data_IF_924097590012
#
_entry.id   IF_924097590012
#
_cell.length_a   1.000
_cell.length_b   1.000
_cell.length_c   1.000
_cell.angle_alpha   90.00
_cell.angle_beta   90.00
_cell.angle_gamma   90.00
#
_symmetry.space_group_name_H-M   'P 1'
#
loop_
_entity.id
_entity.type
_entity.pdbx_description
1 polymer ?
#
# COMPACT_ATOMS: atom_id res chain seq x y z
N UNK A 1 -15.34 2.14 -6.59
CA UNK A 1 -15.06 1.27 -7.67
C UNK A 1 -13.49 1.85 -7.91
N UNK A 2 -12.51 0.80 -8.33
CA UNK A 2 -11.37 1.23 -8.22
C UNK A 2 -10.98 1.52 -9.47
N UNK A 3 -9.44 2.12 -10.00
CA UNK A 3 -8.96 2.58 -10.84
C UNK A 3 -7.47 2.55 -10.76
N UNK A 4 -6.58 2.59 -11.70
CA UNK A 4 -5.36 2.06 -11.61
C UNK A 4 -4.82 3.15 -10.55
N UNK A 5 -3.71 3.39 -10.19
CA UNK A 5 -3.19 4.29 -9.28
C UNK A 5 -2.40 5.54 -10.19
N UNK A 6 -2.84 6.73 -9.40
CA UNK A 6 -2.51 7.68 -10.94
C UNK A 6 -1.03 8.87 -10.54
N UNK A 7 -0.02 8.05 -9.67
CA UNK A 7 1.23 8.35 -9.99
C UNK A 7 1.97 6.72 -10.74
N UNK A 8 2.60 7.43 -11.70
CA UNK A 8 2.81 6.35 -12.39
C UNK A 8 3.72 5.12 -12.07
N UNK A 9 4.42 5.94 -10.81
CA UNK A 9 6.29 4.95 -10.15
C UNK A 9 5.21 3.93 -9.23
N UNK A 10 4.33 4.27 -8.59
CA UNK A 10 3.48 3.19 -7.75
C UNK A 10 2.38 2.66 -8.36
N UNK A 11 2.10 3.09 -9.86
CA UNK A 11 0.90 1.77 -10.60
C UNK A 11 1.10 0.72 -10.88
N UNK A 12 2.55 0.50 -10.76
CA UNK A 12 2.58 -1.15 -10.96
C UNK A 12 4.06 -1.52 -10.74
N UNK A 13 4.35 -2.48 -9.04
CA UNK A 13 5.99 -2.60 -8.60
C UNK A 13 6.18 -4.22 -9.45
N UNK A 14 7.32 -4.14 -9.50
CA UNK A 14 7.20 -5.75 -9.93
C UNK A 14 8.88 -6.06 -8.52
N UNK A 15 8.28 -7.26 -8.05
CA UNK A 15 9.62 -8.32 -7.02
C UNK A 15 9.51 -9.15 -7.68
N UNK A 16 11.37 -9.39 -7.46
CA UNK A 16 11.96 -10.03 -8.22
C UNK A 16 12.53 -11.00 -6.15
N UNK A 17 12.68 -12.35 -6.30
CA UNK A 17 13.57 -12.77 -5.13
C UNK A 17 14.60 -12.28 -5.32
N UNK A 18 15.17 -12.08 -4.05
CA UNK A 18 16.64 -11.56 -3.64
C UNK A 18 17.48 -12.66 -3.98
N UNK A 19 18.82 -12.38 -4.88
CA UNK A 19 20.07 -13.25 -5.06
C UNK A 19 20.54 -13.93 -3.84
N UNK A 20 20.38 -13.59 -2.48
CA UNK A 20 20.34 -14.86 -1.58
C UNK A 20 19.10 -15.23 -1.01
N UNK A 21 19.08 -16.27 -1.48
CA UNK A 21 18.28 -17.02 -0.69
C UNK A 21 17.70 -17.49 0.74
N UNK A 22 19.24 -16.99 1.33
CA UNK A 22 18.38 -16.80 2.96
C UNK A 22 17.52 -15.73 3.47
N UNK A 23 17.61 -14.36 2.73
CA UNK A 23 16.60 -13.76 2.76
C UNK A 23 14.72 -14.21 2.40
N UNK A 24 13.91 -13.57 2.98
CA UNK A 24 12.51 -13.54 2.58
C UNK A 24 12.47 -12.62 1.11
N UNK A 25 11.88 -12.95 0.68
CA UNK A 25 11.37 -12.69 -0.48
C UNK A 25 10.96 -10.83 -0.58
N UNK A 26 9.62 -11.12 0.93
CA UNK A 26 9.43 -9.94 1.10
C UNK A 26 9.01 -10.03 2.50
N UNK A 27 9.66 -9.27 3.55
CA UNK A 27 9.23 -9.39 5.35
C UNK A 27 8.05 -9.04 5.68
N UNK A 28 7.02 -9.02 6.79
CA UNK A 28 6.34 -8.43 7.08
C UNK A 28 6.08 -7.19 7.19
N UNK A 29 4.75 -6.97 6.47
CA UNK A 29 4.61 -5.45 5.97
C UNK A 29 3.09 -5.45 5.85
N UNK A 30 2.26 -3.87 5.50
CA UNK A 30 1.53 -3.51 4.73
C UNK A 30 2.11 -2.71 3.76
N UNK A 31 1.11 -2.74 2.54
CA UNK A 31 1.89 -2.09 1.26
C UNK A 31 1.53 -0.06 1.55
N UNK A 32 1.80 0.50 1.66
CA UNK A 32 1.86 2.33 1.28
C UNK A 32 0.14 2.30 0.20
N UNK A 33 -0.23 1.52 -0.69
CA UNK A 33 -1.20 1.71 -1.14
C UNK A 33 -2.40 1.48 -0.83
N UNK A 34 -3.55 1.87 -1.62
CA UNK A 34 -5.08 1.56 -1.01
C UNK A 34 -5.29 -0.02 -1.45
N UNK A 35 -5.15 -0.05 -2.12
CA UNK A 35 -5.30 -1.87 -2.86
C UNK A 35 -4.36 -2.03 -3.86
N UNK A 36 -3.86 -3.01 -3.81
CA UNK A 36 -3.14 -3.63 -4.85
C UNK A 36 -3.74 -5.09 -4.96
N UNK A 37 -2.51 -5.73 -6.37
CA UNK A 37 -3.27 -7.06 -6.90
C UNK A 37 -1.23 -8.09 -6.63
N UNK A 38 -1.20 -9.14 -5.71
CA UNK A 38 -0.33 -9.40 -6.14
C UNK A 38 -0.30 -10.70 -7.68
N UNK A 39 0.13 -10.11 -7.81
CA UNK A 39 -0.45 -11.47 -9.56
C UNK A 39 1.66 -11.90 -9.71
N UNK A 40 1.29 -13.76 -9.79
CA UNK A 40 2.53 -14.45 -9.88
C UNK A 40 2.53 -14.53 -11.46
N UNK A 41 3.90 -14.08 -11.73
CA UNK A 41 4.53 -14.07 -13.03
C UNK A 41 5.24 -15.70 -13.36
N UNK A 42 6.18 -16.19 -12.65
CA UNK A 42 7.29 -17.03 -12.75
C UNK A 42 6.21 -18.04 -12.31
N UNK A 43 5.97 -19.72 -13.04
CA UNK A 43 5.31 -20.69 -12.64
C UNK A 43 6.02 -21.20 -11.21
N UNK A 44 4.35 -21.01 -10.70
CA UNK A 44 4.57 -21.53 -8.76
C UNK A 44 4.83 -23.16 -8.82
N UNK A 45 4.83 -23.75 -9.60
CA UNK A 45 4.99 -25.16 -9.65
C UNK A 45 6.05 -25.58 -10.08
N UNK A 46 7.23 -24.67 -10.02
CA UNK A 46 8.39 -25.23 -9.94
C UNK A 46 9.50 -24.30 -8.86
N UNK A 47 8.81 -23.20 -7.89
CA UNK A 47 9.00 -23.05 -6.94
C UNK A 47 8.37 -23.88 -5.76
N UNK A 48 9.51 -23.68 -5.23
CA UNK A 48 10.29 -24.03 -3.66
C UNK A 48 10.40 -23.22 -2.57
N UNK A 49 9.41 -22.61 -1.86
CA UNK A 49 9.63 -21.47 -0.84
C UNK A 49 8.70 -20.47 -1.31
N UNK A 50 8.77 -18.97 -1.23
CA UNK A 50 8.64 -17.85 -1.71
C UNK A 50 7.01 -17.81 -1.34
N UNK A 51 6.33 -18.83 -0.42
CA UNK A 51 5.14 -18.80 -0.20
C UNK A 51 4.28 -17.25 -0.02
N UNK A 52 3.59 -16.16 -0.47
CA UNK A 52 2.94 -15.43 0.33
C UNK A 52 1.66 -16.00 1.39
N UNK A 53 2.10 -15.04 2.22
CA UNK A 53 1.47 -15.49 3.47
C UNK A 53 0.66 -13.97 3.99
N UNK A 54 -0.21 -14.40 4.67
CA UNK A 54 -1.06 -13.13 5.16
C UNK A 54 -1.54 -13.42 6.82
N UNK A 55 -1.47 -12.57 7.92
CA UNK A 55 -1.53 -13.12 9.10
C UNK A 55 -2.97 -12.70 9.03
N UNK A 56 -3.92 -13.37 10.01
CA UNK A 56 -5.29 -13.46 10.23
C UNK A 56 -5.02 -12.20 11.52
N UNK A 57 -5.44 -11.31 11.44
CA UNK A 57 -5.64 -10.00 12.63
C UNK A 57 -5.15 -8.69 12.03
N UNK A 58 -5.17 -7.68 13.10
CA UNK A 58 -4.95 -6.33 12.26
C UNK A 58 -3.86 -5.87 12.25
N UNK A 59 -2.96 -4.97 11.63
CA UNK A 59 -1.52 -4.54 11.34
C UNK A 59 -1.72 -4.59 12.95
N UNK A 60 -2.02 -3.89 13.83
CA UNK A 60 -1.15 -3.58 14.98
C UNK A 60 -1.11 -4.90 15.66
N UNK A 61 -1.52 -5.86 15.91
CA UNK A 61 -1.67 -7.28 16.54
C UNK A 61 -0.12 -8.02 15.88
N UNK A 62 0.01 -7.97 14.79
CA UNK A 62 1.00 -8.33 14.18
C UNK A 62 2.32 -7.79 14.55
N UNK A 63 1.77 -6.31 14.11
CA UNK A 63 3.50 -5.63 14.66
C UNK A 63 3.50 -5.59 16.08
N UNK A 64 2.60 -6.14 17.39
CA UNK A 64 2.99 -6.45 18.50
C UNK A 64 3.48 -7.45 18.72
N UNK A 65 3.11 -9.00 18.22
CA UNK A 65 3.59 -9.99 18.44
C UNK A 65 4.91 -10.47 17.56
N UNK A 66 5.42 -9.52 16.52
CA UNK A 66 6.64 -9.11 16.07
C UNK A 66 7.77 -8.37 17.31
N UNK A 67 7.08 -7.48 17.56
CA UNK A 67 7.88 -6.52 18.87
C UNK A 67 8.63 -5.37 17.61
N UNK A 68 7.60 -5.02 16.75
CA UNK A 68 8.08 -3.80 15.45
C UNK A 68 7.31 -2.82 15.75
N UNK A 69 8.06 -1.80 15.47
CA UNK A 69 7.09 -0.14 15.52
C UNK A 69 7.46 0.52 14.13
N UNK A 70 5.92 1.31 14.15
CA UNK A 70 6.19 1.18 12.41
C UNK A 70 6.05 0.58 11.66
N UNK A 71 6.79 0.83 10.01
CA UNK A 71 6.68 0.16 8.85
C UNK A 71 7.94 -0.62 8.95
N UNK A 72 8.39 -1.31 9.93
CA UNK A 72 9.73 -1.41 9.53
C UNK A 72 9.40 -3.40 9.87
N UNK A 73 10.29 -3.64 8.53
CA UNK A 73 9.82 -5.60 7.93
C UNK A 73 10.69 -6.03 9.54
N UNK A 74 9.95 -7.28 9.49
CA UNK A 74 11.07 -8.18 10.09
C UNK A 74 10.39 -9.60 9.53
N UNK A 75 11.80 -10.40 9.06
CA UNK A 75 11.76 -12.01 9.21
C UNK A 75 11.44 -12.82 10.07
N UNK A 76 10.04 -12.49 10.62
CA UNK A 76 10.41 -13.51 12.15
C UNK A 76 8.84 -14.63 12.06
N UNK A 77 8.63 -15.55 12.56
CA UNK A 77 7.64 -16.19 12.46
C UNK A 77 6.41 -15.72 13.52
N UNK A 78 5.27 -15.36 12.66
CA UNK A 78 3.98 -15.41 13.88
C UNK A 78 3.29 -17.33 13.99
N UNK A 79 2.00 -16.91 14.91
CA UNK A 79 1.52 -18.25 15.32
C UNK A 79 0.98 -18.37 13.88
N UNK A 80 1.46 -19.78 14.01
CA UNK A 80 1.19 -20.66 12.50
C UNK A 80 -0.53 -20.73 12.47
N UNK A 81 -1.24 -20.65 13.69
CA UNK A 81 -2.95 -20.85 13.55
C UNK A 81 -3.62 -19.46 13.02
N UNK A 82 -2.72 -18.67 13.14
CA UNK A 82 -2.85 -16.81 12.69
C UNK A 82 -2.68 -16.71 11.20
N UNK A 83 -1.71 -17.63 10.42
CA UNK A 83 -1.18 -17.14 9.25
C UNK A 83 -1.77 -17.98 8.22
N UNK A 84 -2.40 -17.36 6.93
CA UNK A 84 -2.64 -18.23 6.37
C UNK A 84 -1.62 -18.34 4.89
N UNK A 85 -1.66 -19.17 4.02
CA UNK A 85 -0.44 -19.51 3.10
C UNK A 85 -1.74 -19.11 1.83
N UNK A 86 -1.52 -18.32 0.52
CA UNK A 86 -2.03 -18.39 -0.47
C UNK A 86 -1.51 -18.45 -1.41
N UNK A 87 -1.98 -19.25 -2.00
CA UNK A 87 -2.15 -20.74 -3.54
C UNK A 87 -2.14 -19.71 -4.39
N UNK A 88 -1.51 -19.73 -5.18
CA UNK A 88 -0.78 -19.12 -6.77
C UNK A 88 -1.76 -20.51 -7.85
N UNK A 89 -2.82 -20.23 -8.71
CA UNK A 89 -2.82 -21.41 -9.51
C UNK A 89 -1.83 -21.96 -10.10
N UNK A 90 -1.28 -20.89 -11.02
CA UNK A 90 -0.07 -20.49 -11.88
C UNK A 90 -0.12 -19.77 -12.30
N UNK A 91 0.84 -19.06 -13.42
CA UNK A 91 1.34 -17.89 -13.73
C UNK A 91 -0.10 -17.21 -14.06
N UNK A 92 0.15 -15.91 -14.22
CA UNK A 92 -0.93 -15.29 -13.75
C UNK A 92 -2.08 -15.47 -13.18
N UNK A 93 -2.14 -16.03 -12.14
CA UNK A 93 -3.20 -15.32 -11.33
C UNK A 93 -2.75 -14.73 -10.74
N UNK A 94 -3.55 -14.35 -10.01
CA UNK A 94 -3.25 -12.89 -9.08
C UNK A 94 -4.70 -13.35 -7.82
N UNK A 95 -4.51 -12.44 -6.84
CA UNK A 95 -5.18 -12.00 -5.81
C UNK A 95 -5.06 -10.12 -5.66
N UNK A 96 -6.56 -9.66 -5.51
CA UNK A 96 -7.04 -8.48 -5.12
C UNK A 96 -6.89 -8.25 -3.36
N UNK A 97 -5.91 -7.08 -3.00
CA UNK A 97 -5.88 -7.00 -1.61
C UNK A 97 -5.98 -5.50 -1.10
N UNK A 98 -6.65 -5.42 0.27
CA UNK A 98 -6.15 -3.91 1.05
C UNK A 98 -4.79 -3.83 0.83
N UNK A 99 -3.88 -3.54 0.38
CA UNK A 99 -2.25 -3.31 0.69
C UNK A 99 -2.17 -3.22 2.47
N UNK A 100 -2.55 -1.74 2.28
CA UNK A 100 -2.44 -0.91 3.64
C UNK A 100 -3.43 -1.64 4.76
N UNK A 101 -4.15 -2.54 4.78
CA UNK A 101 -4.51 -3.03 5.63
C UNK A 101 -3.92 -4.75 6.21
N UNK A 102 -4.00 -5.22 5.10
CA UNK A 102 -3.11 -6.56 5.12
C UNK A 102 -1.85 -6.99 5.44
N UNK A 103 -1.93 -7.28 6.72
CA UNK A 103 -0.37 -7.40 7.06
C UNK A 103 0.05 -9.13 6.41
N UNK A 104 1.01 -8.66 5.59
CA UNK A 104 1.66 -10.16 4.94
C UNK A 104 2.65 -10.08 4.73
N UNK A 105 3.17 -11.16 4.14
CA UNK A 105 4.95 -11.71 3.55
C UNK A 105 5.17 -12.54 2.53
N UNK A 106 6.00 -12.32 1.80
CA UNK A 106 6.63 -13.23 0.91
C UNK A 106 8.27 -14.28 1.41
N UNK A 107 7.78 -15.16 1.64
CA UNK A 107 8.53 -16.36 2.44
C UNK A 107 10.33 -16.70 1.49
N UNK A 108 10.95 -16.70 2.14
CA UNK A 108 12.33 -16.73 1.44
C UNK A 108 12.12 -18.44 0.59
N UNK A 109 12.72 -18.41 -0.74
CA UNK A 109 12.91 -19.44 -1.29
C UNK A 109 13.75 -20.70 -0.72
N UNK A 110 13.43 -21.52 -1.16
CA UNK A 110 14.38 -22.85 -0.75
C UNK A 110 15.13 -23.63 -1.18
N UNK A 111 15.16 -23.02 -2.74
CA UNK A 111 15.95 -23.53 -3.63
C UNK A 111 15.91 -21.89 -4.90
N UNK A 112 17.37 -22.05 -5.28
CA UNK A 112 17.75 -20.88 -6.51
C UNK A 112 16.94 -20.85 -7.39
N UNK A 113 15.96 -20.08 -7.96
CA UNK A 113 14.52 -20.14 -8.72
C UNK A 113 14.18 -18.26 -9.41
N UNK A 114 13.87 -18.68 -10.29
CA UNK A 114 13.04 -17.29 -10.46
C UNK A 114 11.87 -17.02 -10.22
N UNK A 115 11.51 -16.00 -9.31
CA UNK A 115 10.54 -15.38 -8.68
C UNK A 115 9.82 -14.42 -8.98
N UNK A 116 8.86 -13.93 -9.70
CA UNK A 116 8.85 -12.79 -10.03
C UNK A 116 7.18 -12.54 -10.13
N UNK A 117 6.82 -11.85 -9.70
CA UNK A 117 5.20 -11.04 -8.89
C UNK A 117 5.24 -9.26 -9.60
N UNK A 118 4.44 -9.75 -10.09
CA UNK A 118 3.64 -8.54 -10.72
C UNK A 118 2.95 -7.50 -9.50
N UNK A 119 2.39 -6.54 -8.91
CA UNK A 119 1.90 -5.52 -7.62
C UNK A 119 1.25 -4.30 -8.79
N UNK A 120 0.66 -4.06 -9.44
CA UNK A 120 -0.42 -3.29 -9.87
C UNK A 120 -1.65 -2.39 -8.63
N UNK A 121 -1.38 -1.37 -8.70
CA UNK A 121 -1.34 -0.54 -7.59
C UNK A 121 -3.16 0.28 -7.99
N UNK A 122 -3.93 0.31 -7.59
CA UNK A 122 -5.49 0.90 -7.45
C UNK A 122 -5.77 1.88 -6.03
N UNK A 123 -6.11 2.74 -6.33
CA UNK A 123 -7.05 3.92 -5.83
C UNK A 123 -8.19 3.88 -6.12
N UNK A 124 -8.97 4.67 -4.41
CA UNK A 124 -10.48 4.15 -5.04
C UNK A 124 -11.24 5.65 -5.83
N UNK A 125 -12.16 5.23 -6.64
CA UNK A 125 -12.84 6.53 -7.45
C UNK A 125 -14.50 6.51 -6.99
N UNK A 126 -14.66 7.60 -6.74
CA UNK A 126 -14.25 8.60 -7.25
C UNK A 126 -13.37 9.53 -7.00
N UNK A 127 -12.46 10.29 -7.13
CA UNK A 127 -11.32 11.35 -6.48
C UNK A 127 -12.20 12.22 -5.25
N UNK A 128 -13.14 12.08 -4.97
CA UNK A 128 -13.58 12.64 -4.12
C UNK A 128 -13.76 11.73 -2.95
N UNK A 129 -14.18 10.76 -2.96
CA UNK A 129 -14.23 9.29 -2.10
C UNK A 129 -12.49 9.44 -1.24
N UNK A 130 -12.87 8.98 0.15
CA UNK A 130 -11.85 8.48 0.78
C UNK A 130 -10.98 7.18 0.15
N UNK A 131 -9.46 7.51 0.26
CA UNK A 131 -8.47 6.63 -0.11
C UNK A 131 -7.83 6.27 0.79
N UNK A 132 -6.78 5.40 1.02
CA UNK A 132 -5.66 5.14 2.50
C UNK A 132 -4.79 5.02 1.89
N UNK A 133 -4.09 5.07 0.95
CA UNK A 133 -2.84 5.20 0.45
C UNK A 133 -1.95 6.43 1.58
N UNK A 134 -0.87 5.93 1.82
CA UNK A 134 -0.06 6.52 2.31
C UNK A 134 0.71 7.13 1.78
N UNK A 135 0.68 8.30 0.81
CA UNK A 135 2.10 9.23 0.18
C UNK A 135 2.93 9.23 1.00
N UNK A 136 2.63 9.63 2.20
CA UNK A 136 3.69 9.99 3.17
C UNK A 136 5.07 9.51 3.03
N UNK A 137 4.76 7.94 3.44
CA UNK A 137 5.67 6.68 3.21
C UNK A 137 6.56 6.76 2.21
N UNK A 138 5.70 6.75 1.39
CA UNK A 138 6.52 7.05 -0.19
C UNK A 138 7.22 7.89 -0.72
N UNK A 139 7.33 8.61 0.20
CA UNK A 139 8.51 10.08 0.10
C UNK A 139 9.82 9.41 0.43
N UNK A 140 10.15 8.48 1.15
CA UNK A 140 11.00 7.56 1.48
C UNK A 140 11.68 7.23 0.26
N UNK A 141 10.88 6.74 -0.76
CA UNK A 141 11.33 5.83 -1.85
C UNK A 141 12.27 7.15 -3.02
N UNK A 142 13.05 6.09 -3.61
CA UNK A 142 14.23 7.05 -4.23
C UNK A 142 13.52 7.24 -5.80
N UNK A 143 12.48 7.14 -6.17
CA UNK A 143 12.22 7.46 -7.73
C UNK A 143 12.12 8.79 -8.02
N UNK A 144 12.77 9.12 -9.47
CA UNK A 144 12.74 10.75 -10.09
C UNK A 144 11.48 10.89 -9.53
N UNK A 145 11.12 12.13 -9.62
CA UNK A 145 10.08 13.00 -9.83
C UNK A 145 8.81 12.00 -8.96
N UNK A 146 8.60 11.47 -8.04
CA UNK A 146 7.46 10.53 -7.26
C UNK A 146 6.77 11.52 -6.13
N UNK A 147 7.72 12.69 -5.89
CA UNK A 147 7.22 14.31 -5.08
C UNK A 147 6.62 14.95 -5.82
N UNK A 148 6.94 15.12 -7.09
CA UNK A 148 5.88 15.96 -7.92
C UNK A 148 4.35 15.13 -8.29
N UNK A 149 4.45 13.81 -8.58
CA UNK A 149 3.79 12.79 -8.71
C UNK A 149 2.79 12.76 -7.74
N UNK A 150 3.07 13.20 -6.56
CA UNK A 150 2.75 12.48 -4.96
C UNK A 150 1.63 14.52 -5.06
N UNK A 151 2.87 15.04 -5.59
CA UNK A 151 2.29 16.53 -4.83
C UNK A 151 1.10 16.75 -6.14
N UNK A 152 0.97 16.39 -7.38
CA UNK A 152 0.01 16.39 -8.17
C UNK A 152 -1.94 15.35 -7.79
N UNK A 153 -1.42 14.37 -7.47
CA UNK A 153 -2.37 13.03 -6.80
C UNK A 153 -3.08 13.83 -5.58
N UNK A 154 -2.63 14.39 -4.70
CA UNK A 154 -3.00 14.88 -3.59
C UNK A 154 -4.09 16.46 -4.02
N UNK A 155 -3.22 17.03 -5.18
CA UNK A 155 -3.90 18.44 -5.34
C UNK A 155 -4.83 17.85 -6.60
N UNK A 156 -5.10 16.79 -7.06
CA UNK A 156 -6.09 16.23 -7.71
C UNK A 156 -7.92 15.79 -6.92
N UNK A 157 -7.32 14.75 -5.46
CA UNK A 157 -7.98 14.39 -4.84
C UNK A 157 -8.48 15.36 -4.30
N UNK A 158 -7.98 16.50 -3.54
CA UNK A 158 -8.46 17.60 -3.13
C UNK A 158 -9.48 18.11 -3.72
N UNK A 159 -8.96 19.03 -4.68
CA UNK A 159 -9.56 19.51 -5.58
C UNK A 159 -10.99 18.67 -5.81
N UNK A 160 -10.74 17.56 -6.24
CA UNK A 160 -12.32 16.73 -5.99
C UNK A 160 -13.15 16.98 -4.54
N UNK A 161 -13.03 16.56 -3.91
CA UNK A 161 -13.36 16.90 -2.76
C UNK A 161 -14.01 18.13 -2.20
N UNK A 162 -13.30 19.26 -2.67
CA UNK A 162 -13.48 20.20 -2.61
C UNK A 162 -14.60 20.99 -3.46
N UNK A 163 -14.79 20.45 -4.66
CA UNK A 163 -15.97 20.68 -5.92
C UNK A 163 -17.16 19.80 -5.10
N UNK A 164 -16.97 18.63 -4.74
CA UNK A 164 -17.83 17.99 -3.83
C UNK A 164 -18.59 18.53 -2.98
N UNK A 165 -17.72 19.26 -2.12
CA UNK A 165 -18.47 20.24 -1.16
C UNK A 165 -19.24 21.08 -1.43
N UNK A 166 -19.37 21.96 -2.84
CA UNK A 166 -20.23 22.90 -3.29
C UNK A 166 -21.62 22.32 -3.32
N UNK A 167 -21.58 21.28 -3.40
CA UNK A 167 -23.03 19.98 -3.13
C UNK A 167 -23.55 20.01 -2.01
N UNK A 168 -22.80 19.90 -1.22
CA UNK A 168 -23.04 19.11 0.37
C UNK A 168 -23.44 20.47 1.32
N UNK A 169 -22.86 21.48 0.80
CA UNK A 169 -22.38 22.98 2.34
C UNK A 169 -24.24 23.39 2.21
N UNK A 170 -24.49 23.45 3.55
CA UNK A 170 -25.92 23.79 3.64
C UNK A 170 -25.83 25.58 4.17
N UNK A 171 -26.66 26.23 3.86
CA UNK A 171 -26.71 27.83 4.96
C UNK A 171 -26.81 27.45 6.00
N UNK A 172 -27.76 26.29 6.71
CA UNK A 172 -27.79 26.12 7.85
C UNK A 172 -26.37 25.42 8.47
N UNK A 173 -25.67 25.22 7.75
CA UNK A 173 -24.59 24.81 8.18
C UNK A 173 -23.76 25.38 9.13
N UNK A 174 -23.51 25.57 10.91
CA UNK A 174 -22.92 25.72 12.03
C UNK A 174 -21.10 25.95 11.25
N UNK A 175 -20.52 27.17 12.10
CA UNK A 175 -19.07 27.09 11.90
C UNK A 175 -17.94 25.86 11.94
N UNK A 176 -18.66 25.55 12.88
CA UNK A 176 -17.77 23.83 13.44
C UNK A 176 -18.09 22.73 12.70
N UNK A 177 -19.18 22.43 11.82
CA UNK A 177 -19.64 22.16 10.73
C UNK A 177 -18.43 22.32 9.35
N UNK A 178 -18.58 23.69 8.97
CA UNK A 178 -17.82 24.13 7.92
C UNK A 178 -16.46 23.78 8.41
N UNK A 179 -15.89 24.00 9.32
CA UNK A 179 -14.23 24.06 9.60
C UNK A 179 -13.98 22.42 9.72
N UNK A 180 -14.75 21.61 9.92
CA UNK A 180 -14.63 20.48 9.77
C UNK A 180 -14.30 19.65 8.46
N UNK A 181 -15.83 19.96 7.35
CA UNK A 181 -15.90 19.94 6.34
C UNK A 181 -14.48 20.07 5.40
N UNK A 182 -13.89 21.60 5.18
CA UNK A 182 -13.53 21.71 4.80
C UNK A 182 -11.54 21.19 5.24
N UNK A 183 -11.60 20.99 6.56
CA UNK A 183 -10.33 20.60 6.92
C UNK A 183 -10.61 19.30 6.38
N UNK A 184 -11.22 18.10 6.96
CA UNK A 184 -10.98 17.26 6.10
C UNK A 184 -10.68 16.81 4.70
N UNK A 185 -11.47 17.90 3.61
CA UNK A 185 -11.09 17.82 2.72
C UNK A 185 -9.66 18.19 1.98
N UNK A 186 -8.50 18.99 3.18
CA UNK A 186 -7.79 19.24 3.03
C UNK A 186 -6.73 18.54 3.69
N UNK A 187 -7.15 17.77 4.36
CA UNK A 187 -6.16 16.73 5.22
C UNK A 187 -4.82 16.04 4.54
N UNK A 188 -5.27 15.48 3.52
CA UNK A 188 -3.84 14.54 2.99
C UNK A 188 -3.07 15.71 2.10
N UNK A 189 -3.57 16.64 1.76
CA UNK A 189 -2.81 17.59 1.26
C UNK A 189 -1.44 18.26 2.37
N UNK A 190 -2.35 18.78 3.15
CA UNK A 190 -1.87 19.51 4.09
C UNK A 190 -0.89 18.67 5.00
N UNK A 191 -0.93 17.38 5.03
CA UNK A 191 0.23 16.55 5.67
C UNK A 191 0.94 16.14 4.50
N UNK A 192 1.02 15.82 3.64
CA UNK A 192 2.05 15.79 2.47
C UNK A 192 2.51 17.26 2.16
N UNK A 193 2.06 18.48 2.19
CA UNK A 193 2.79 19.39 2.16
C UNK A 193 3.71 19.57 3.39
N UNK A 194 3.27 19.44 4.53
CA UNK A 194 4.23 19.45 5.90
C UNK A 194 5.20 18.69 5.70
N UNK A 195 4.66 17.28 5.12
CA UNK A 195 6.03 16.19 5.02
C UNK A 195 7.50 17.03 3.89
N UNK A 196 7.37 17.62 3.07
CA UNK A 196 7.53 18.00 2.00
C UNK A 196 8.57 19.21 2.49
N UNK A 197 8.65 19.93 3.64
CA UNK A 197 9.34 20.65 4.47
C UNK A 197 10.50 20.41 4.83
N UNK A 198 10.52 18.81 5.36
CA UNK A 198 11.79 18.39 5.83
C UNK A 198 12.77 17.96 5.03
N UNK A 199 14.24 18.10 5.55
CA UNK A 199 15.09 17.92 4.22
C UNK A 199 15.25 16.29 4.33
N UNK A 200 15.68 15.51 3.12
CA UNK A 200 15.38 14.34 3.47
C UNK A 200 16.79 13.60 4.20
N UNK A 201 16.51 12.80 5.01
CA UNK A 201 17.58 12.35 5.85
C UNK A 201 18.53 11.30 5.64
#
# INVERSE_FOLDING_TARGET
QLGRHSVPAVACGINYAPEDIAQAVDTWHVDSVAFDMVMMISDPAVIKGGEFQVFQGTKQEGQSLLGIRGEEGRDSELPAERVTTVAFPGAGYGFLQQGNMIFHRACRLLEKVERVTLIPSFEVLPASSRDATNSINMLEWTDPGLEAELARREIWRAAARLNALLDSISIADDRGTLHRLIGDALEPLNSLRASLKEPRS
#
